data_IF_799936321774
#
_entry.id   IF_799936321774
#
_cell.length_a   1.000
_cell.length_b   1.000
_cell.length_c   1.000
_cell.angle_alpha   90.00
_cell.angle_beta   90.00
_cell.angle_gamma   90.00
#
_symmetry.space_group_name_H-M   'P 1'
#
loop_
_entity.id
_entity.type
_entity.pdbx_description
1 polymer ?
#
# COMPACT_ATOMS: atom_id res chain seq x y z
N UNK A 1 -9.43 -21.34 -4.04
CA UNK A 1 -7.44 -20.56 -3.79
C UNK A 1 -7.81 -20.44 -2.45
N UNK A 2 -7.67 -20.71 -1.05
CA UNK A 2 -7.43 -20.49 -0.09
C UNK A 2 -5.99 -20.09 0.55
N UNK A 3 -5.93 -18.59 0.38
CA UNK A 3 -4.73 -18.31 1.14
C UNK A 3 -4.41 -17.92 2.61
N UNK A 4 -3.91 -19.40 3.50
CA UNK A 4 -3.59 -18.98 4.69
C UNK A 4 -3.05 -18.10 5.14
N UNK A 5 -3.11 -16.82 5.35
CA UNK A 5 -1.75 -15.77 6.08
C UNK A 5 -1.13 -16.91 7.61
N UNK A 6 0.28 -16.94 7.61
CA UNK A 6 0.66 -17.31 8.98
C UNK A 6 0.58 -16.45 9.83
N UNK A 7 0.59 -15.95 11.19
CA UNK A 7 0.11 -14.97 12.17
C UNK A 7 1.37 -13.83 12.22
N UNK A 8 2.09 -14.18 11.00
CA UNK A 8 3.39 -13.01 10.84
C UNK A 8 3.72 -12.22 9.80
N UNK A 9 2.78 -12.23 8.63
CA UNK A 9 2.24 -12.18 7.38
C UNK A 9 1.54 -11.28 7.01
N UNK A 10 0.16 -10.81 7.65
CA UNK A 10 -0.72 -9.86 7.31
C UNK A 10 -0.28 -8.45 7.43
N UNK A 11 0.32 -8.34 6.35
CA UNK A 11 0.00 -6.89 5.77
C UNK A 11 -1.52 -6.00 6.10
N UNK A 12 -1.27 -5.42 7.04
CA UNK A 12 -2.46 -4.25 7.56
C UNK A 12 -3.11 -4.24 6.22
N UNK A 13 -4.68 -3.90 7.09
CA UNK A 13 -5.58 -3.86 5.75
C UNK A 13 -5.83 -2.26 5.53
N UNK A 14 -4.57 -1.22 6.13
CA UNK A 14 -4.48 0.06 6.03
C UNK A 14 -3.56 -0.15 4.62
N UNK A 15 -2.73 -0.75 4.78
CA UNK A 15 -1.36 -0.78 3.83
C UNK A 15 -1.86 -1.77 2.39
N UNK A 16 -2.85 -2.87 2.51
CA UNK A 16 -3.46 -3.32 1.52
C UNK A 16 -4.05 -2.30 1.03
N UNK A 17 -5.16 -1.54 1.37
CA UNK A 17 -5.75 -0.65 0.54
C UNK A 17 -5.14 0.16 -0.30
N UNK A 18 -3.98 0.95 0.18
CA UNK A 18 -2.84 1.62 -0.72
C UNK A 18 -2.17 0.96 -1.64
N UNK A 19 -1.75 -0.43 -1.51
CA UNK A 19 -1.61 -0.64 -2.64
C UNK A 19 -2.66 -1.38 -3.85
N UNK A 20 -3.66 -1.76 -3.56
CA UNK A 20 -4.70 -1.93 -4.47
C UNK A 20 -4.89 -0.59 -5.30
N UNK A 21 -4.96 0.76 -4.40
CA UNK A 21 -4.95 2.01 -5.23
C UNK A 21 -3.56 2.26 -5.88
N UNK A 22 -2.58 1.88 -5.97
CA UNK A 22 -1.43 2.04 -6.64
C UNK A 22 -1.69 1.08 -7.94
N UNK A 23 -1.62 -0.23 -7.88
CA UNK A 23 -2.27 -1.15 -8.83
C UNK A 23 -2.91 -0.52 -9.60
N UNK A 24 -4.41 -0.35 -9.11
CA UNK A 24 -5.17 0.80 -9.97
C UNK A 24 -4.73 1.88 -10.42
N UNK A 25 -4.34 2.75 -10.21
CA UNK A 25 -3.74 3.69 -10.75
C UNK A 25 -2.11 3.42 -11.95
N UNK A 26 -1.80 2.69 -11.60
CA UNK A 26 -0.84 1.68 -12.62
C UNK A 26 -1.68 1.57 -14.02
N UNK A 27 -2.80 0.96 -13.58
CA UNK A 27 -3.76 0.56 -15.01
C UNK A 27 -4.15 1.92 -16.06
N UNK A 28 -3.78 3.02 -14.98
CA UNK A 28 -4.35 4.54 -15.81
C UNK A 28 -3.40 5.18 -17.07
N UNK A 29 -3.56 5.79 -18.17
CA UNK A 29 -2.37 6.21 -18.85
C UNK A 29 -1.66 7.13 -17.97
N UNK A 30 -0.11 7.53 -18.69
CA UNK A 30 0.88 8.18 -17.60
C UNK A 30 -0.04 10.14 -17.93
N UNK A 31 0.02 10.41 -16.72
CA UNK A 31 -0.26 12.03 -16.96
C UNK A 31 0.34 12.52 -15.46
N UNK A 32 0.07 13.41 -15.56
CA UNK A 32 0.84 14.64 -14.22
C UNK A 32 0.47 14.08 -13.36
N UNK A 33 -1.05 13.95 -13.54
CA UNK A 33 -1.84 14.20 -12.41
C UNK A 33 -1.87 12.69 -11.45
N UNK A 34 -1.61 11.37 -12.64
CA UNK A 34 -1.33 10.45 -12.31
C UNK A 34 -0.16 9.98 -11.37
N UNK A 35 1.39 11.09 -11.41
CA UNK A 35 2.26 10.81 -10.92
C UNK A 35 2.21 11.20 -9.55
N UNK A 36 1.46 12.96 -9.50
CA UNK A 36 0.81 13.20 -8.13
C UNK A 36 0.28 12.56 -7.21
N UNK A 37 -0.89 12.01 -7.82
CA UNK A 37 -1.77 10.69 -6.82
C UNK A 37 -0.93 9.84 -6.64
N UNK A 38 0.12 8.79 -7.57
CA UNK A 38 1.40 7.79 -6.84
C UNK A 38 2.39 8.43 -5.87
N UNK A 39 2.56 9.89 -6.22
CA UNK A 39 3.28 10.44 -4.71
C UNK A 39 2.65 10.40 -3.61
N UNK A 40 1.44 10.53 -3.27
CA UNK A 40 0.65 10.98 -2.50
C UNK A 40 0.36 9.82 -1.98
N UNK A 41 0.34 8.40 -2.41
CA UNK A 41 0.07 7.13 -2.23
C UNK A 41 1.51 6.49 -1.58
N UNK A 42 2.75 6.77 -2.37
CA UNK A 42 3.56 6.06 -2.02
C UNK A 42 3.74 6.56 -0.63
N UNK A 43 3.87 8.23 -0.42
CA UNK A 43 3.75 8.87 1.06
C UNK A 43 3.08 8.23 2.12
N UNK A 44 1.83 7.87 2.16
CA UNK A 44 0.80 7.00 2.78
C UNK A 44 1.01 5.55 3.46
N UNK A 45 1.87 4.94 2.31
CA UNK A 45 2.60 3.65 2.31
C UNK A 45 3.56 3.95 3.51
N UNK A 46 4.66 4.74 2.83
CA UNK A 46 5.98 4.94 3.57
C UNK A 46 5.53 5.10 5.61
N UNK A 47 4.21 6.31 5.58
CA UNK A 47 3.98 6.34 7.25
C UNK A 47 3.28 5.13 7.60
N UNK A 48 2.31 4.48 6.99
CA UNK A 48 1.78 3.17 7.28
C UNK A 48 2.92 2.05 7.81
N UNK A 49 3.34 1.86 6.86
CA UNK A 49 4.94 1.23 6.88
C UNK A 49 5.59 1.26 8.06
N UNK A 50 5.39 2.30 8.57
CA UNK A 50 6.80 2.76 9.90
C UNK A 50 5.89 2.60 11.14
N UNK A 51 4.38 2.45 10.95
CA UNK A 51 3.11 2.21 12.10
C UNK A 51 3.01 0.90 12.57
N UNK A 52 3.34 0.20 11.40
CA UNK A 52 3.33 -1.52 11.50
C UNK A 52 5.05 -2.04 12.26
N UNK A 53 6.20 -1.65 11.09
CA UNK A 53 7.33 -1.57 12.46
C UNK A 53 7.26 -1.66 13.54
N UNK A 54 6.92 -0.39 14.19
CA UNK A 54 7.02 -0.41 15.73
C UNK A 54 5.89 -0.91 15.96
N UNK A 55 5.16 -1.29 15.96
CA UNK A 55 3.79 -2.25 16.39
C UNK A 55 4.53 -3.34 16.54
N UNK A 56 5.63 -4.18 15.68
CA UNK A 56 6.10 -5.30 15.94
C UNK A 56 7.41 -5.48 16.52
N UNK A 57 8.09 -4.35 17.28
CA UNK A 57 9.52 -4.30 17.71
C UNK A 57 9.32 -4.40 19.13
#
# INVERSE_FOLDING_TARGET
MSYSPGPDGQVPHALDQVNDRIRHLMTEPASSARAEEYQELLSLWSALSRDDVAKAA
#
